data_IF_916182527374
#
_entry.id   IF_916182527374
#
_cell.length_a   1.000
_cell.length_b   1.000
_cell.length_c   1.000
_cell.angle_alpha   90.00
_cell.angle_beta   90.00
_cell.angle_gamma   90.00
#
_symmetry.space_group_name_H-M   'P 1'
#
loop_
_entity.id
_entity.type
_entity.pdbx_description
1 polymer ?
#
# COMPACT_ATOMS: atom_id res chain seq x y z
N UNK A 1 12.58 8.28 -12.73
CA UNK A 1 11.03 8.48 -11.94
C UNK A 1 11.39 7.93 -10.51
N UNK A 2 11.39 8.35 -9.19
CA UNK A 2 11.44 8.04 -8.26
C UNK A 2 10.69 7.35 -7.13
N UNK A 3 11.87 6.10 -6.52
CA UNK A 3 10.89 5.27 -5.83
C UNK A 3 11.11 4.83 -3.88
N UNK A 4 10.49 4.77 -3.81
CA UNK A 4 10.53 4.52 -2.34
C UNK A 4 9.64 3.03 -1.93
N UNK A 5 10.31 2.51 -0.84
CA UNK A 5 9.57 0.86 -0.11
C UNK A 5 9.41 1.94 0.89
N UNK A 6 8.04 1.37 1.57
CA UNK A 6 7.71 1.86 3.16
C UNK A 6 7.81 0.51 3.65
N UNK A 7 8.32 0.58 4.93
CA UNK A 7 7.61 -0.88 5.91
C UNK A 7 6.56 -0.57 6.46
N UNK A 8 5.33 -0.82 6.63
CA UNK A 8 3.89 -0.61 7.39
C UNK A 8 3.57 -1.99 8.21
N UNK A 9 3.99 -1.20 9.72
CA UNK A 9 3.50 -2.12 10.52
C UNK A 9 2.44 -1.03 11.26
N UNK A 10 0.87 -1.80 10.89
CA UNK A 10 -0.09 -1.78 11.80
C UNK A 10 0.13 -2.58 13.02
N UNK A 11 -0.08 -1.72 13.98
CA UNK A 11 -0.75 -1.80 15.52
C UNK A 11 -1.37 -2.94 15.61
N UNK A 12 -1.02 -4.90 15.22
CA UNK A 12 -1.88 -5.64 15.49
C UNK A 12 -2.32 -6.11 13.67
N UNK A 13 -1.50 -5.62 12.72
CA UNK A 13 -1.46 -6.09 11.16
C UNK A 13 -1.21 -7.49 11.24
N UNK A 14 -2.47 -8.21 11.22
CA UNK A 14 -1.99 -9.53 10.99
C UNK A 14 -1.79 -9.69 9.25
N UNK A 15 -0.54 -10.08 8.73
CA UNK A 15 -0.34 -9.91 7.37
C UNK A 15 -1.55 -11.01 6.21
N UNK A 16 -1.92 -11.72 7.15
CA UNK A 16 -3.14 -12.68 6.41
C UNK A 16 -4.22 -11.84 6.19
N UNK A 17 -4.26 -10.58 6.49
CA UNK A 17 -5.69 -9.56 6.32
C UNK A 17 -5.32 -9.57 4.85
N UNK A 18 -4.31 -8.97 4.68
CA UNK A 18 -3.80 -8.49 3.04
C UNK A 18 -3.93 -10.01 2.43
N UNK A 19 -4.57 -10.35 0.89
CA UNK A 19 -4.38 -11.37 0.24
C UNK A 19 -4.27 -10.34 -1.03
N UNK A 20 -2.82 -10.98 -1.59
CA UNK A 20 -2.52 -10.20 -3.09
C UNK A 20 -2.71 -11.76 -4.13
N UNK A 21 -2.51 -11.26 -5.55
CA UNK A 21 -2.79 -12.20 -6.67
C UNK A 21 -1.75 -11.79 -7.97
N UNK A 22 -1.75 -12.16 -8.59
CA UNK A 22 -1.16 -11.83 -10.06
C UNK A 22 0.78 -11.52 -9.54
N UNK A 23 1.56 -12.57 -8.72
CA UNK A 23 2.63 -12.03 -8.33
C UNK A 23 2.76 -11.39 -7.61
N UNK A 24 2.15 -10.73 -6.48
CA UNK A 24 2.10 -10.17 -5.56
C UNK A 24 2.26 -8.48 -5.76
N UNK A 25 1.45 -8.25 -7.07
CA UNK A 25 0.88 -7.30 -7.51
C UNK A 25 -0.30 -6.73 -7.44
N UNK A 26 -0.96 -7.31 -7.06
CA UNK A 26 -2.41 -6.74 -7.35
C UNK A 26 -3.30 -7.35 -5.77
N UNK A 27 -4.07 -6.88 -5.02
CA UNK A 27 -5.02 -7.33 -3.92
C UNK A 27 -6.03 -7.31 -3.99
N UNK A 28 -5.93 -8.45 -3.74
CA UNK A 28 -7.52 -9.43 -3.98
C UNK A 28 -8.38 -9.21 -2.56
N UNK A 29 -8.03 -9.11 -1.57
CA UNK A 29 -8.32 -8.86 0.07
C UNK A 29 -7.90 -8.07 0.90
N UNK A 30 -8.56 -6.91 1.17
CA UNK A 30 -10.39 -6.81 1.33
C UNK A 30 -10.54 -6.20 0.47
N UNK A 31 -11.67 -6.21 0.06
CA UNK A 31 -12.58 -6.07 -1.20
C UNK A 31 -12.50 -4.80 -1.30
N UNK A 32 -12.39 -3.83 -2.84
CA UNK A 32 -12.04 -2.66 -2.76
C UNK A 32 -11.00 -1.85 -2.50
N UNK A 33 -9.44 -2.49 -1.88
CA UNK A 33 -8.54 -1.95 -1.40
C UNK A 33 -7.82 -1.86 -2.78
N UNK A 34 -7.67 -2.38 -3.49
CA UNK A 34 -7.03 -2.61 -4.85
C UNK A 34 -7.51 -1.45 -5.53
N UNK A 35 -8.66 -1.49 -5.80
CA UNK A 35 -9.30 0.06 -6.29
C UNK A 35 -9.45 1.31 -6.12
N UNK A 36 -9.06 1.74 -4.60
CA UNK A 36 -8.92 2.72 -3.98
C UNK A 36 -7.20 3.04 -4.25
N UNK A 37 -6.66 2.10 -4.17
CA UNK A 37 -4.92 1.99 -4.12
C UNK A 37 -4.70 2.33 -6.01
N UNK A 38 -5.37 1.94 -7.04
CA UNK A 38 -5.15 2.24 -8.14
C UNK A 38 -5.66 3.57 -8.32
N UNK A 39 -6.90 4.10 -7.68
CA UNK A 39 -7.70 5.45 -7.64
C UNK A 39 -6.26 6.91 -7.22
N UNK A 40 -5.91 6.43 -6.41
CA UNK A 40 -5.06 6.92 -5.22
C UNK A 40 -3.98 7.30 -6.24
N UNK A 41 -3.49 6.51 -6.99
CA UNK A 41 -2.19 6.14 -8.00
C UNK A 41 -2.56 6.62 -8.84
N UNK A 42 -3.19 7.39 -9.84
CA UNK A 42 -3.84 7.65 -10.71
C UNK A 42 -3.28 9.59 -10.56
N UNK A 43 -3.74 10.00 -9.55
CA UNK A 43 -3.26 11.74 -9.11
C UNK A 43 -1.80 11.96 -9.50
N UNK A 44 -0.94 11.09 -9.13
CA UNK A 44 0.67 10.85 -9.22
C UNK A 44 0.85 10.67 -10.72
N UNK A 45 1.67 12.18 -11.43
CA UNK A 45 1.97 12.25 -12.60
C UNK A 45 3.51 10.61 -12.54
N UNK A 46 3.16 9.52 -13.61
CA UNK A 46 4.25 8.49 -12.94
C UNK A 46 3.95 7.71 -12.24
N UNK A 47 2.47 8.17 -11.69
CA UNK A 47 2.67 6.78 -10.49
C UNK A 47 2.06 6.36 -10.89
N UNK A 48 3.43 4.88 -10.02
CA UNK A 48 2.87 3.23 -9.50
C UNK A 48 2.84 2.77 -8.31
N UNK A 49 1.73 2.06 -7.62
CA UNK A 49 1.76 1.63 -6.59
C UNK A 49 1.03 0.27 -6.42
N UNK A 50 1.78 -0.34 -5.56
CA UNK A 50 1.20 -1.71 -4.84
C UNK A 50 1.92 -1.77 -3.38
N UNK A 51 0.56 -3.17 -3.16
CA UNK A 51 1.52 -3.69 -1.19
C UNK A 51 1.53 -4.62 -1.45
N UNK A 52 2.46 -5.73 -0.70
CA UNK A 52 2.52 -6.95 -0.13
C UNK A 52 2.66 -7.63 0.97
N UNK A 53 2.19 -8.32 1.55
CA UNK A 53 2.35 -8.61 3.15
C UNK A 53 4.17 -9.20 2.83
N UNK A 54 4.94 -8.96 4.00
CA UNK A 54 5.98 -9.78 3.95
C UNK A 54 5.64 -11.34 4.48
N UNK A 55 6.79 -12.29 3.44
CA UNK A 55 6.64 -13.44 4.13
C UNK A 55 7.08 -13.87 5.53
N UNK A 56 8.24 -12.78 5.91
CA UNK A 56 8.65 -13.69 7.25
C UNK A 56 8.63 -12.68 8.49
N UNK A 57 7.94 -11.76 7.96
CA UNK A 57 7.46 -10.26 9.06
C UNK A 57 6.14 -10.14 9.23
N UNK A 58 5.14 -9.80 10.86
CA UNK A 58 4.04 -9.02 10.82
C UNK A 58 3.81 -7.64 10.28
N UNK A 59 4.15 -7.73 8.78
CA UNK A 59 4.03 -6.24 8.05
C UNK A 59 3.56 -6.45 7.03
N UNK A 60 3.39 -5.45 6.23
CA UNK A 60 2.79 -5.08 4.90
C UNK A 60 3.90 -4.08 4.07
N UNK A 61 4.56 -4.13 2.95
CA UNK A 61 5.23 -3.42 2.26
C UNK A 61 4.54 -2.45 1.25
N UNK A 62 4.44 -1.50 1.21
CA UNK A 62 4.21 -0.15 0.45
C UNK A 62 5.40 0.09 -0.40
N UNK A 63 5.07 -0.28 -1.79
CA UNK A 63 5.71 0.01 -2.90
C UNK A 63 5.34 1.49 -3.58
N UNK A 64 6.34 2.25 -3.89
CA UNK A 64 5.62 3.91 -4.55
C UNK A 64 6.58 3.99 -5.46
N UNK A 65 5.83 4.44 -6.56
CA UNK A 65 7.30 5.76 -7.43
C UNK A 65 5.93 6.87 -8.06
N UNK A 66 6.89 7.57 -8.07
CA UNK A 66 6.45 8.77 -9.21
C UNK A 66 7.38 9.70 -9.80
N UNK A 67 6.57 10.95 -10.09
CA UNK A 67 7.65 11.89 -11.01
C UNK A 67 9.26 11.85 -10.36
N UNK A 68 8.54 12.62 -8.87
CA UNK A 68 9.93 13.30 -8.13
C UNK A 68 9.62 12.39 -6.65
N UNK A 69 10.71 12.36 -5.96
CA UNK A 69 10.77 11.81 -4.55
C UNK A 69 9.74 12.34 -3.65
N UNK A 70 9.22 13.62 -3.62
CA UNK A 70 8.16 14.17 -2.99
C UNK A 70 6.92 13.48 -3.17
N UNK A 71 6.26 13.72 -4.32
CA UNK A 71 5.45 12.97 -5.18
C UNK A 71 4.80 11.39 -4.69
N UNK A 72 6.20 10.33 -4.88
CA UNK A 72 6.43 9.33 -4.26
C UNK A 72 6.36 9.18 -2.92
N UNK A 73 7.14 9.76 -1.59
CA UNK A 73 6.56 9.91 -0.42
C UNK A 73 5.14 10.24 -0.03
N UNK A 74 4.28 10.84 -0.62
CA UNK A 74 3.45 11.56 -0.77
C UNK A 74 2.16 10.41 -1.01
N UNK A 75 3.01 9.97 -2.46
CA UNK A 75 1.87 8.19 -2.48
C UNK A 75 1.99 7.34 -1.60
N UNK A 76 2.68 6.79 -0.93
CA UNK A 76 3.02 5.48 -0.11
C UNK A 76 2.39 6.17 1.22
N UNK A 77 2.73 7.49 1.49
CA UNK A 77 2.01 7.42 3.09
C UNK A 77 0.33 7.63 2.92
N UNK A 78 -0.14 7.88 1.46
CA UNK A 78 -1.04 7.83 1.12
C UNK A 78 -1.88 6.87 1.44
N UNK A 79 -0.95 5.42 0.67
CA UNK A 79 -1.61 4.52 0.21
C UNK A 79 -1.72 3.56 2.00
N UNK A 80 -0.59 3.56 3.07
CA UNK A 80 -0.23 3.27 3.98
C UNK A 80 -1.68 3.78 5.03
N UNK A 81 -2.43 5.10 5.16
CA UNK A 81 -3.21 5.38 5.02
C UNK A 81 -4.72 4.50 4.94
N UNK A 82 -5.05 4.19 3.46
CA UNK A 82 -5.59 3.39 3.01
C UNK A 82 -5.59 2.02 3.65
N UNK A 83 -5.02 1.47 4.03
CA UNK A 83 -4.27 0.42 4.44
C UNK A 83 -5.12 -0.20 5.80
N UNK A 84 -4.50 1.21 6.77
CA UNK A 84 -5.16 1.20 7.70
C UNK A 84 -6.78 1.14 8.10
N UNK A 85 -7.19 2.06 7.04
CA UNK A 85 -8.25 2.02 7.26
C UNK A 85 -9.35 0.93 6.51
N UNK A 86 -8.09 0.28 5.65
CA UNK A 86 -9.20 -1.22 5.31
C UNK A 86 -9.15 -2.55 6.37
N UNK A 87 -8.06 -2.01 6.99
CA UNK A 87 -7.44 -3.28 7.91
C UNK A 87 -8.32 -3.22 9.42
N UNK A 88 -9.18 -1.88 9.30
CA UNK A 88 -9.60 -1.32 10.41
C UNK A 88 -8.93 -0.65 11.94
N UNK A 89 -7.80 -0.47 11.57
CA UNK A 89 -6.74 0.04 12.25
C UNK A 89 -7.19 1.86 12.82
N UNK A 90 -8.36 1.89 12.78
CA UNK A 90 -9.25 3.50 13.62
C UNK A 90 -8.04 4.15 14.90
N UNK A 91 -6.88 4.59 14.43
CA UNK A 91 -6.56 5.10 15.48
C UNK A 91 -7.38 6.20 16.23
N UNK A 92 -7.87 5.38 17.28
CA UNK A 92 -8.04 6.25 18.23
C UNK A 92 -7.74 7.22 18.94
#
# INVERSE_FOLDING_TARGET
>A
MNKVELYYVGKGCDRTAIITANAETTVVRPVGIQEAIDTETAKYPQGRCFIRPSGTEDVVRVYAEASNQEAADNLAHSVVRLVDQYLGFSSS
#
